data_IF_847188671624
#
_entry.id   IF_847188671624
#
_cell.length_a   1.000
_cell.length_b   1.000
_cell.length_c   1.000
_cell.angle_alpha   90.00
_cell.angle_beta   90.00
_cell.angle_gamma   90.00
#
_symmetry.space_group_name_H-M   'P 1'
#
loop_
_entity.id
_entity.type
_entity.pdbx_description
1 polymer ?
#
# COMPACT_ATOMS: atom_id res chain seq x y z
N UNK A 1 14.49 12.53 3.87
CA UNK A 1 14.98 11.22 4.21
C UNK A 1 13.49 10.40 2.79
N UNK A 2 14.02 10.53 2.01
CA UNK A 2 12.97 9.62 1.01
C UNK A 2 12.41 8.33 1.04
N UNK A 3 11.51 7.80 1.25
CA UNK A 3 11.05 6.60 1.18
C UNK A 3 10.94 5.95 -0.14
N UNK A 4 10.72 4.58 -0.46
CA UNK A 4 10.52 3.81 -1.13
C UNK A 4 9.14 3.16 -1.32
N UNK A 5 7.78 3.42 -1.57
CA UNK A 5 6.68 3.36 -1.87
C UNK A 5 6.83 1.88 -1.77
N UNK A 6 7.43 1.74 -3.19
CA UNK A 6 7.89 0.23 -3.88
C UNK A 6 8.40 -0.99 -3.22
N UNK A 7 9.31 -0.58 -1.86
CA UNK A 7 9.57 -1.69 -0.87
C UNK A 7 8.40 -2.34 -0.41
N UNK A 8 7.65 -1.40 0.02
CA UNK A 8 6.09 -1.72 0.88
C UNK A 8 5.47 -3.50 0.45
N UNK A 9 4.90 -4.18 1.51
CA UNK A 9 4.42 -5.37 0.69
C UNK A 9 3.19 -5.17 0.46
N UNK A 10 2.91 -4.79 -0.96
CA UNK A 10 1.81 -4.39 -1.60
C UNK A 10 1.11 -5.67 -2.09
N UNK A 11 -0.37 -5.81 -1.98
CA UNK A 11 -0.60 -7.20 -1.84
C UNK A 11 -2.38 -6.52 -3.52
N UNK A 12 -3.05 -6.89 -4.32
CA UNK A 12 -3.86 -6.36 -4.87
C UNK A 12 -4.62 -7.74 -5.08
N UNK A 13 -5.88 -7.63 -4.71
CA UNK A 13 -6.87 -8.69 -4.46
C UNK A 13 -8.37 -7.85 -5.18
N UNK A 14 -8.47 -9.19 -6.54
CA UNK A 14 -9.97 -8.72 -7.09
C UNK A 14 -11.46 -8.97 -6.21
N UNK A 15 -12.20 -8.06 -6.14
CA UNK A 15 -12.83 -8.59 -5.47
C UNK A 15 -14.17 -8.32 -6.37
N UNK A 16 -15.77 -8.77 -5.43
CA UNK A 16 -16.93 -8.30 -6.46
C UNK A 16 -17.80 -7.49 -5.18
N UNK A 17 -18.07 -6.03 -5.63
CA UNK A 17 -18.66 -5.39 -4.27
C UNK A 17 -20.35 -5.07 -5.12
N UNK A 18 -21.10 -5.65 -4.70
CA UNK A 18 -22.11 -5.11 -5.25
C UNK A 18 -22.37 -5.35 -6.43
N UNK A 19 -21.76 -6.28 -7.06
CA UNK A 19 -21.95 -6.64 -8.54
C UNK A 19 -20.99 -6.03 -9.20
N UNK A 20 -19.91 -4.99 -8.75
CA UNK A 20 -19.45 -4.49 -9.48
C UNK A 20 -17.85 -4.88 -8.87
N UNK A 21 -16.79 -5.31 -10.05
CA UNK A 21 -15.51 -6.04 -9.84
C UNK A 21 -14.95 -4.68 -9.17
N UNK A 22 -14.10 -4.70 -8.26
CA UNK A 22 -12.90 -4.00 -8.24
C UNK A 22 -11.48 -4.66 -7.64
N UNK A 23 -10.47 -4.31 -7.56
CA UNK A 23 -9.44 -4.15 -7.10
C UNK A 23 -8.56 -3.70 -5.86
N UNK A 24 -8.70 -4.51 -4.78
CA UNK A 24 -8.64 -3.85 -3.54
C UNK A 24 -7.24 -3.85 -3.14
N UNK A 25 -6.29 -2.91 -2.76
CA UNK A 25 -5.31 -2.70 -2.70
C UNK A 25 -5.05 -2.24 -0.94
N UNK A 26 -3.87 -3.46 -0.47
CA UNK A 26 -4.00 -3.20 0.52
C UNK A 26 -1.83 -3.15 0.94
N UNK A 27 -1.52 -2.48 2.19
CA UNK A 27 0.05 -2.83 2.22
C UNK A 27 -0.09 -3.17 4.02
N UNK A 28 1.01 -4.76 3.79
CA UNK A 28 0.87 -5.30 4.89
C UNK A 28 1.51 -4.29 6.53
N UNK A 29 2.42 -3.79 5.77
CA UNK A 29 3.01 -2.87 6.86
C UNK A 29 2.19 -1.12 7.38
N UNK A 30 0.76 -1.19 6.85
CA UNK A 30 0.25 0.17 7.18
C UNK A 30 -1.41 -0.51 7.02
N UNK A 31 -2.02 -1.26 7.93
CA UNK A 31 -2.87 -1.98 8.03
C UNK A 31 -4.03 -1.44 7.48
N UNK A 32 -3.98 -0.01 8.15
CA UNK A 32 -5.30 1.35 7.95
C UNK A 32 -5.35 1.39 6.08
N UNK A 33 -4.39 1.45 5.42
CA UNK A 33 -4.47 2.07 4.31
C UNK A 33 -5.30 0.95 2.81
N UNK A 34 -5.94 1.27 1.93
CA UNK A 34 -6.37 0.79 1.77
C UNK A 34 -7.25 1.74 0.69
N UNK A 35 -7.01 1.11 -0.96
CA UNK A 35 -7.12 1.40 -1.76
C UNK A 35 -8.16 0.81 -2.84
N UNK A 36 -9.25 1.60 -3.13
CA UNK A 36 -10.11 0.04 -4.63
C UNK A 36 -9.77 1.10 -6.08
N UNK A 37 -9.18 0.37 -6.99
CA UNK A 37 -8.99 0.61 -8.46
C UNK A 37 -9.74 -0.43 -9.23
N UNK A 38 -9.88 0.32 -10.71
CA UNK A 38 -11.05 -1.05 -11.64
C UNK A 38 -9.77 -1.75 -12.24
N UNK A 39 -8.73 -1.49 -12.00
CA UNK A 39 -7.64 -2.59 -12.07
C UNK A 39 -6.79 -2.90 -11.33
N UNK A 40 -5.68 -3.95 -11.53
CA UNK A 40 -5.06 -4.57 -10.57
C UNK A 40 -4.01 -2.94 -10.75
N UNK A 41 -3.31 -2.50 -12.01
CA UNK A 41 -2.74 -1.41 -12.07
C UNK A 41 -2.90 -0.29 -11.62
N UNK A 42 -4.35 -0.01 -11.55
CA UNK A 42 -5.04 1.13 -10.81
C UNK A 42 -4.60 1.18 -9.44
N UNK A 43 -5.23 0.22 -8.79
CA UNK A 43 -5.18 -0.25 -7.63
C UNK A 43 -3.64 -0.29 -7.05
N UNK A 44 -2.90 -0.76 -7.59
CA UNK A 44 -1.10 -0.99 -7.17
C UNK A 44 -0.73 0.73 -7.03
N UNK A 45 -1.18 1.51 -8.38
CA UNK A 45 -1.11 3.07 -8.30
C UNK A 45 -1.39 4.12 -7.18
N UNK A 46 -2.86 3.60 -6.63
CA UNK A 46 -2.93 4.47 -5.86
C UNK A 46 -2.61 3.82 -4.47
N UNK A 47 -2.08 2.84 -4.18
CA UNK A 47 -1.46 2.36 -2.85
C UNK A 47 -0.17 2.81 -2.70
N UNK A 48 0.15 3.25 -4.07
CA UNK A 48 1.88 3.53 -3.62
C UNK A 48 1.74 5.19 -3.94
N UNK A 49 0.90 5.88 -4.41
CA UNK A 49 0.80 7.25 -4.34
C UNK A 49 -0.10 7.62 -2.48
N UNK A 50 -0.52 6.47 -2.10
CA UNK A 50 -0.94 6.34 -0.80
C UNK A 50 -0.26 6.55 0.19
N UNK A 51 0.43 5.77 -0.29
CA UNK A 51 1.65 5.41 0.97
C UNK A 51 2.93 6.85 0.70
N UNK A 52 3.01 7.00 -0.24
CA UNK A 52 3.75 8.78 -0.59
C UNK A 52 3.12 9.86 0.37
N UNK A 53 1.66 9.55 0.07
CA UNK A 53 1.50 11.03 0.86
C UNK A 53 0.86 10.86 2.16
N UNK A 54 0.59 9.61 2.47
CA UNK A 54 1.08 9.38 4.08
C UNK A 54 2.35 9.19 4.96
N UNK A 55 3.13 9.08 4.20
CA UNK A 55 4.68 9.65 4.57
C UNK A 55 5.16 11.01 4.59
N UNK A 56 4.44 11.60 3.49
CA UNK A 56 4.77 13.45 3.63
C UNK A 56 3.98 13.96 5.34
N UNK A 57 2.72 13.15 5.30
CA UNK A 57 2.10 13.40 6.25
C UNK A 57 2.73 13.40 7.82
N UNK A 58 3.50 12.46 8.29
CA UNK A 58 3.99 11.83 9.02
C UNK A 58 5.25 12.39 9.21
N UNK A 59 5.73 12.73 7.97
CA UNK A 59 6.74 13.98 8.08
C UNK A 59 7.06 15.04 8.47
N UNK A 60 5.80 15.85 8.34
CA UNK A 60 5.14 17.22 8.67
C UNK A 60 5.05 16.89 10.33
N UNK A 61 4.72 15.84 10.86
CA UNK A 61 4.21 16.47 11.89
C UNK A 61 5.33 15.64 13.02
N UNK A 62 6.83 15.74 12.12
CA UNK A 62 7.71 14.98 13.21
C UNK A 62 7.24 13.43 13.43
N UNK A 63 7.12 12.18 13.06
CA UNK A 63 6.29 11.23 13.52
C UNK A 63 6.99 10.48 12.59
N UNK A 64 7.29 9.51 13.06
CA UNK A 64 7.97 8.23 11.91
C UNK A 64 7.21 7.29 11.29
N UNK A 65 7.61 7.28 10.34
CA UNK A 65 6.90 6.38 9.13
C UNK A 65 7.20 4.78 9.61
N UNK A 66 5.97 4.01 9.56
CA UNK A 66 6.45 2.68 9.46
C UNK A 66 7.40 1.94 8.47
N UNK A 67 8.33 1.67 8.60
CA UNK A 67 9.54 1.34 7.60
C UNK A 67 8.69 0.14 7.00
N UNK A 68 8.83 -0.08 5.49
CA UNK A 68 9.13 -1.38 4.77
C UNK A 68 9.50 -2.46 5.18
N UNK A 69 8.97 -3.62 5.34
CA UNK A 69 9.88 -4.71 5.93
C UNK A 69 10.18 -5.27 4.96
N UNK A 70 11.34 -6.47 5.07
CA UNK A 70 11.73 -7.40 3.73
C UNK A 70 10.84 -8.58 4.14
N UNK A 71 10.21 -9.29 2.97
CA UNK A 71 9.45 -10.46 3.44
C UNK A 71 10.13 -11.80 3.68
N UNK A 72 9.91 -12.20 4.94
CA UNK A 72 10.72 -13.48 5.52
C UNK A 72 10.39 -14.41 4.41
N UNK A 73 11.58 -14.60 4.26
CA UNK A 73 11.50 -15.86 3.32
C UNK A 73 11.63 -16.63 3.76
N UNK A 74 11.43 -17.57 3.99
CA UNK A 74 11.79 -19.21 4.76
C UNK A 74 12.27 -19.95 4.29
N UNK A 75 12.87 -19.78 2.71
CA UNK A 75 13.03 -20.99 2.42
C UNK A 75 14.82 -21.09 2.94
N UNK A 76 15.20 -21.74 3.11
CA UNK A 76 16.17 -21.73 3.22
C UNK A 76 16.59 -23.06 4.30
#
# INVERSE_FOLDING_TARGET
>A
MSIDPHAYNISIRRDNFDGEVLFEGRVKELPDLVEYGESYQEAYDLVVDSIETAAAAFAEKGRAFPAATVPTDDFN
#
